data_IF_930308624426
#
_entry.id   IF_930308624426
#
_cell.length_a   1.000
_cell.length_b   1.000
_cell.length_c   1.000
_cell.angle_alpha   90.00
_cell.angle_beta   90.00
_cell.angle_gamma   90.00
#
_symmetry.space_group_name_H-M   'P 1'
#
loop_
_entity.id
_entity.type
_entity.pdbx_description
1 polymer ?
#
# COMPACT_ATOMS: atom_id res chain seq x y z
N UNK A 1 7.26 17.16 -1.70
CA UNK A 1 6.72 15.63 -2.15
C UNK A 1 8.08 14.67 -2.55
N UNK A 2 8.14 13.57 -2.13
CA UNK A 2 9.03 12.76 -2.57
C UNK A 2 8.16 11.23 -2.69
N UNK A 3 8.73 10.88 -4.48
CA UNK A 3 8.48 8.91 -4.79
C UNK A 3 9.54 8.34 -4.05
N UNK A 4 9.03 7.27 -3.72
CA UNK A 4 9.44 5.85 -3.30
C UNK A 4 10.77 5.80 -3.83
N UNK A 5 11.42 6.48 -4.63
CA UNK A 5 12.69 5.97 -4.97
C UNK A 5 13.56 7.37 -4.46
N UNK A 6 13.01 8.35 -3.95
CA UNK A 6 13.66 9.10 -3.16
C UNK A 6 13.52 10.72 -4.22
N UNK A 7 13.40 10.56 -5.21
CA UNK A 7 13.51 11.37 -6.27
C UNK A 7 12.34 12.37 -5.97
N UNK A 8 12.57 14.06 -6.23
CA UNK A 8 11.73 15.51 -5.78
C UNK A 8 10.75 15.17 -7.02
N UNK A 9 9.35 14.99 -6.44
CA UNK A 9 8.26 15.09 -6.90
C UNK A 9 8.02 16.77 -7.04
N UNK A 10 8.24 17.32 -8.20
CA UNK A 10 7.93 18.83 -8.37
C UNK A 10 6.72 19.15 -8.42
N UNK A 11 6.04 20.29 -7.40
CA UNK A 11 4.29 20.13 -7.40
C UNK A 11 4.12 22.21 -7.42
N UNK A 12 3.23 22.35 -8.39
CA UNK A 12 2.95 23.50 -9.01
C UNK A 12 1.80 24.35 -8.23
N UNK A 13 1.78 24.16 -7.31
CA UNK A 13 0.28 24.54 -6.27
C UNK A 13 -0.60 23.64 -6.12
N UNK A 14 -1.95 24.00 -6.01
CA UNK A 14 -3.08 23.45 -5.51
C UNK A 14 -4.26 23.72 -6.34
N UNK A 15 -5.38 22.67 -6.73
CA UNK A 15 -6.50 23.22 -7.69
C UNK A 15 -8.02 22.48 -6.96
N UNK A 16 -8.47 23.18 -6.69
CA UNK A 16 -10.08 23.01 -6.33
C UNK A 16 -10.56 22.08 -7.51
N UNK A 17 -11.22 20.91 -7.59
CA UNK A 17 -11.66 19.94 -8.61
C UNK A 17 -12.72 18.75 -7.87
N UNK A 18 -14.08 19.21 -8.87
CA UNK A 18 -15.65 18.25 -8.63
C UNK A 18 -15.01 17.16 -9.40
N UNK A 19 -14.42 16.41 -8.85
CA UNK A 19 -14.16 14.81 -9.01
C UNK A 19 -15.47 13.59 -9.11
N UNK A 20 -15.81 13.53 -10.33
CA UNK A 20 -16.93 12.52 -10.56
C UNK A 20 -16.03 10.84 -10.98
N UNK A 21 -16.82 10.13 -9.86
CA UNK A 21 -16.19 8.62 -9.81
C UNK A 21 -17.03 7.64 -10.46
N UNK A 22 -18.41 8.07 -10.95
CA UNK A 22 -19.38 7.56 -11.37
C UNK A 22 -20.54 6.52 -10.16
N UNK A 23 -20.24 7.24 -8.63
CA UNK A 23 -20.57 7.12 -7.73
C UNK A 23 -21.65 7.90 -7.07
N UNK A 24 -22.46 8.33 -8.22
CA UNK A 24 -23.83 9.89 -8.29
C UNK A 24 -23.70 10.46 -7.24
N UNK A 25 -22.30 11.07 -6.81
CA UNK A 25 -22.28 12.05 -5.99
C UNK A 25 -20.95 12.84 -6.44
N UNK A 26 -20.76 14.27 -5.59
CA UNK A 26 -19.62 15.13 -6.03
C UNK A 26 -18.61 14.83 -5.11
N UNK A 27 -17.74 14.76 -5.46
CA UNK A 27 -16.65 14.69 -4.77
C UNK A 27 -15.61 15.99 -4.82
N UNK A 28 -15.68 17.01 -4.08
CA UNK A 28 -15.24 18.36 -3.98
C UNK A 28 -14.19 18.63 -3.04
N UNK A 29 -12.61 18.15 -3.69
CA UNK A 29 -11.59 18.16 -3.26
C UNK A 29 -10.51 19.33 -3.88
N UNK A 30 -9.36 20.26 -3.15
CA UNK A 30 -8.31 20.67 -3.24
C UNK A 30 -7.24 19.63 -3.68
N UNK A 31 -6.83 19.62 -4.77
CA UNK A 31 -5.57 18.55 -5.37
C UNK A 31 -4.04 19.38 -5.21
N UNK A 32 -2.99 18.59 -5.28
CA UNK A 32 -2.03 19.48 -5.28
C UNK A 32 -1.69 18.77 -7.03
N UNK A 33 -1.66 20.01 -7.66
CA UNK A 33 -0.30 19.81 -8.56
C UNK A 33 0.37 19.74 -9.04
N UNK A 34 0.96 18.11 -9.65
CA UNK A 34 2.62 17.51 -9.37
C UNK A 34 2.95 16.99 -10.38
N UNK A 35 4.06 16.94 -10.96
CA UNK A 35 4.66 16.44 -11.72
C UNK A 35 4.75 14.69 -11.63
N UNK A 36 3.34 14.21 -12.17
CA UNK A 36 3.29 12.50 -11.76
C UNK A 36 2.71 12.12 -13.10
N UNK A 37 3.32 10.82 -13.70
CA UNK A 37 2.43 10.37 -14.82
C UNK A 37 1.53 9.65 -14.67
N UNK A 38 0.75 9.36 -13.43
CA UNK A 38 -0.29 8.42 -13.13
C UNK A 38 -0.72 9.68 -11.43
N UNK A 39 -1.89 9.78 -11.83
CA UNK A 39 -2.33 10.93 -10.97
C UNK A 39 -2.95 10.07 -9.71
N UNK A 40 -2.72 10.36 -8.43
CA UNK A 40 -3.13 9.39 -7.15
C UNK A 40 -4.05 10.03 -6.68
N UNK A 41 -5.34 8.88 -5.76
CA UNK A 41 -6.12 9.63 -4.69
C UNK A 41 -5.52 8.83 -3.22
N UNK A 42 -5.07 9.72 -2.89
CA UNK A 42 -4.80 10.07 -1.40
C UNK A 42 -5.71 9.26 -0.72
N UNK A 43 -4.79 8.31 0.93
CA UNK A 43 -6.04 7.79 1.87
C UNK A 43 -6.86 8.72 2.42
N UNK A 44 -6.40 10.11 2.39
CA UNK A 44 -6.63 11.35 2.98
C UNK A 44 -8.58 11.71 2.22
N UNK A 45 -8.10 11.54 0.72
CA UNK A 45 -9.57 12.28 0.45
C UNK A 45 -10.23 10.94 0.78
N UNK A 46 -9.98 9.10 0.14
CA UNK A 46 -10.76 8.18 0.50
C UNK A 46 -11.30 8.30 2.05
N UNK A 47 -10.80 8.51 3.57
CA UNK A 47 -11.10 8.67 4.28
C UNK A 47 -12.44 9.50 4.98
N UNK A 48 -11.79 10.93 3.79
CA UNK A 48 -13.08 11.97 3.84
C UNK A 48 -14.37 11.91 3.30
N UNK A 49 -14.36 11.14 2.21
CA UNK A 49 -15.79 10.67 1.57
C UNK A 49 -16.09 9.54 1.92
N UNK A 50 -15.40 8.25 2.74
CA UNK A 50 -15.99 7.16 3.27
C UNK A 50 -15.85 6.02 1.66
N UNK A 51 -14.60 6.19 1.14
CA UNK A 51 -14.53 5.38 -0.35
C UNK A 51 -13.98 4.30 0.47
N UNK A 52 -13.91 2.84 -0.13
CA UNK A 52 -13.73 1.42 0.40
C UNK A 52 -12.38 0.95 -0.80
N UNK A 53 -11.48 0.49 -0.73
CA UNK A 53 -10.90 -0.05 -1.79
C UNK A 53 -10.94 -1.39 -2.04
N UNK A 54 -11.74 -2.13 -2.61
CA UNK A 54 -11.55 -3.61 -2.67
C UNK A 54 -11.11 -4.03 -4.35
N UNK A 55 -9.51 -4.50 -3.64
CA UNK A 55 -8.49 -4.64 -4.69
C UNK A 55 -8.70 -5.72 -5.08
N UNK A 56 -9.18 -6.91 -4.89
CA UNK A 56 -9.91 -8.07 -5.01
C UNK A 56 -10.48 -8.35 -6.31
N UNK A 57 -11.61 -7.43 -5.97
CA UNK A 57 -12.21 -7.23 -7.46
C UNK A 57 -12.41 -5.97 -7.95
N UNK A 58 -11.31 -5.08 -8.11
CA UNK A 58 -10.64 -4.13 -8.91
C UNK A 58 -12.07 -3.46 -8.65
N UNK A 59 -12.51 -2.44 -7.68
CA UNK A 59 -13.49 -1.88 -7.18
C UNK A 59 -13.34 -0.90 -5.82
N UNK A 60 -13.72 0.67 -6.54
CA UNK A 60 -14.13 1.56 -5.63
C UNK A 60 -15.54 1.56 -5.31
N UNK A 61 -16.00 1.15 -3.49
CA UNK A 61 -17.06 1.25 -2.92
C UNK A 61 -17.12 2.60 -2.35
N UNK A 62 -18.71 3.04 -2.79
CA UNK A 62 -19.24 4.42 -1.57
C UNK A 62 -19.75 4.07 -0.30
N UNK A 63 -18.71 3.65 1.16
CA UNK A 63 -19.89 3.21 2.37
C UNK A 63 -21.13 4.14 2.71
N UNK A 64 -21.27 5.30 1.90
CA UNK A 64 -22.45 5.61 2.47
C UNK A 64 -23.96 5.21 0.91
N UNK A 65 -23.63 5.15 0.41
CA UNK A 65 -24.81 4.79 -1.13
C UNK A 65 -24.55 3.39 -1.24
N UNK A 66 -23.13 2.79 -1.20
CA UNK A 66 -23.11 1.50 -1.58
C UNK A 66 -22.64 1.45 -2.74
N UNK A 67 -22.73 1.97 -3.83
CA UNK A 67 -22.27 2.43 -4.88
C UNK A 67 -20.98 1.52 -5.08
N UNK A 68 -20.86 0.98 -6.11
CA UNK A 68 -19.15 1.03 -6.58
C UNK A 68 -19.15 1.32 -8.42
N UNK A 69 -17.45 1.71 -8.29
CA UNK A 69 -16.99 1.65 -9.70
C UNK A 69 -15.95 1.46 -9.66
N UNK A 70 -15.97 -0.05 -10.81
CA UNK A 70 -15.15 -0.75 -11.50
C UNK A 70 -13.93 0.27 -12.25
N UNK A 71 -12.82 -0.10 -11.24
CA UNK A 71 -11.16 0.08 -11.49
C UNK A 71 -10.74 -0.73 -12.60
N UNK A 72 -10.03 0.15 -13.61
CA UNK A 72 -9.12 -0.82 -14.51
C UNK A 72 -7.71 -0.46 -14.18
N UNK A 73 -6.99 -1.85 -14.50
CA UNK A 73 -5.21 -1.57 -13.86
C UNK A 73 -4.53 -0.59 -14.97
N UNK A 74 -3.95 0.00 -14.62
CA UNK A 74 -3.31 1.38 -15.11
C UNK A 74 -2.02 0.25 -16.02
N UNK A 75 -2.07 0.65 -17.07
CA UNK A 75 -0.55 0.28 -18.08
C UNK A 75 0.81 0.38 -17.30
N UNK A 76 1.30 -0.76 -17.42
CA UNK A 76 2.62 -0.43 -16.22
C UNK A 76 2.94 -0.96 -15.52
N UNK A 77 4.26 -1.67 -15.52
CA UNK A 77 4.77 -2.56 -14.32
C UNK A 77 4.94 -1.81 -13.20
N UNK A 78 4.21 -3.27 -12.99
CA UNK A 78 3.97 -3.31 -11.55
C UNK A 78 5.94 -3.49 -10.50
N UNK A 79 5.90 -2.04 -9.85
CA UNK A 79 7.08 -1.38 -9.33
C UNK A 79 6.77 -2.37 -8.21
N UNK A 80 7.99 -3.50 -7.82
CA UNK A 80 7.73 -4.47 -7.10
C UNK A 80 8.26 -3.71 -5.87
N UNK A 81 7.34 -3.28 -5.14
CA UNK A 81 7.67 -2.26 -3.42
C UNK A 81 8.99 -3.70 -2.78
N UNK A 82 10.08 -3.17 -3.22
CA UNK A 82 11.25 -4.16 -2.35
C UNK A 82 11.39 -3.24 -0.92
N UNK A 83 11.43 -3.66 -0.38
CA UNK A 83 12.03 -2.83 1.40
C UNK A 83 13.44 -2.40 1.80
N UNK A 84 14.35 -2.71 0.35
CA UNK A 84 15.56 -3.00 0.56
C UNK A 84 15.84 -1.37 -0.66
N UNK A 85 16.21 -0.65 0.22
CA UNK A 85 17.01 0.36 -0.91
C UNK A 85 18.40 -0.46 -1.36
N UNK A 86 18.52 -0.03 -2.35
CA UNK A 86 20.00 -0.37 -3.12
C UNK A 86 20.85 0.25 -2.46
N UNK A 87 20.50 1.93 -1.51
CA UNK A 87 21.62 2.19 -0.80
C UNK A 87 21.70 2.81 0.79
N UNK A 88 20.99 1.50 1.31
CA UNK A 88 21.27 0.62 2.34
C UNK A 88 22.56 0.44 2.80
N UNK A 89 23.11 0.63 3.65
CA UNK A 89 24.18 -0.26 4.47
C UNK A 89 24.08 -1.71 4.66
N UNK A 90 22.94 -2.13 4.86
CA UNK A 90 22.61 -3.59 4.46
C UNK A 90 22.12 -4.12 3.32
N UNK A 91 22.29 -3.48 2.45
CA UNK A 91 21.93 -3.73 0.88
C UNK A 91 22.75 -5.63 0.95
N UNK A 92 24.04 -5.62 1.06
CA UNK A 92 24.99 -6.39 0.54
C UNK A 92 24.72 -7.87 1.77
N UNK A 93 24.05 -7.50 2.80
CA UNK A 93 23.83 -8.76 3.83
C UNK A 93 22.07 -9.32 2.96
N UNK A 94 20.95 -8.41 3.29
CA UNK A 94 20.09 -8.80 2.65
C UNK A 94 20.15 -10.08 1.31
N UNK A 95 20.50 -9.14 0.45
CA UNK A 95 20.49 -9.80 -0.44
C UNK A 95 21.23 -11.33 -0.58
N UNK A 96 22.30 -11.31 0.18
CA UNK A 96 22.40 -13.03 0.71
C UNK A 96 21.48 -13.53 1.39
N UNK A 97 20.34 -13.08 2.12
CA UNK A 97 19.57 -13.69 2.32
C UNK A 97 17.83 -13.16 2.07
N UNK A 98 17.59 -13.94 0.99
CA UNK A 98 16.19 -13.30 0.54
C UNK A 98 15.22 -13.88 0.78
N UNK A 99 15.23 -15.19 1.36
CA UNK A 99 14.08 -15.96 2.19
C UNK A 99 13.78 -15.08 3.60
N UNK A 100 14.45 -14.33 4.33
CA UNK A 100 14.28 -12.98 5.27
C UNK A 100 13.32 -12.59 4.94
N UNK A 101 12.73 -11.74 3.49
CA UNK A 101 12.12 -10.90 2.61
C UNK A 101 11.03 -11.13 2.24
N UNK A 102 10.92 -12.82 1.95
CA UNK A 102 10.01 -13.46 1.55
C UNK A 102 8.68 -13.85 3.12
N UNK A 103 7.32 -13.22 2.85
CA UNK A 103 6.47 -13.94 4.14
C UNK A 103 6.37 -15.15 3.81
N UNK A 104 6.85 -16.31 4.58
CA UNK A 104 6.65 -17.81 4.97
C UNK A 104 4.96 -18.11 4.45
N UNK A 105 4.75 -18.61 3.61
CA UNK A 105 3.47 -19.17 2.92
C UNK A 105 3.42 -20.56 3.81
N UNK A 106 3.29 -21.07 4.78
CA UNK A 106 2.65 -22.34 5.23
C UNK A 106 3.76 -22.70 6.11
N UNK A 107 3.33 -23.57 6.55
CA UNK A 107 4.35 -24.67 8.04
C UNK A 107 5.41 -25.35 6.93
N UNK A 108 6.79 -24.27 6.76
CA UNK A 108 7.98 -24.94 6.46
C UNK A 108 8.50 -25.99 7.88
N UNK A 109 7.98 -27.54 7.24
CA UNK A 109 8.74 -28.63 7.79
C UNK A 109 10.32 -28.44 7.81
N UNK A 110 10.49 -27.91 9.45
CA UNK A 110 11.62 -27.55 9.69
C UNK A 110 12.46 -29.08 9.21
N UNK A 111 14.16 -29.16 8.41
CA UNK A 111 14.29 -30.22 8.39
C UNK A 111 15.44 -30.16 9.60
N UNK A 112 15.19 -30.34 10.15
CA UNK A 112 16.16 -29.85 11.81
C UNK A 112 15.53 -30.45 12.76
N UNK A 113 15.66 -31.41 13.65
CA UNK A 113 15.16 -31.51 14.89
C UNK A 113 14.89 -30.33 16.21
N UNK A 114 14.93 -28.94 15.78
CA UNK A 114 15.59 -27.94 16.38
C UNK A 114 14.08 -27.48 16.58
N UNK A 115 13.21 -27.56 17.78
CA UNK A 115 12.04 -26.88 18.08
C UNK A 115 12.50 -25.21 18.74
N UNK A 116 12.17 -24.61 18.34
CA UNK A 116 12.33 -23.62 19.48
C UNK A 116 11.01 -22.80 20.29
N UNK A 117 11.60 -23.38 21.68
CA UNK A 117 10.87 -23.37 22.73
C UNK A 117 10.72 -22.26 23.42
N UNK A 118 9.94 -21.44 23.36
CA UNK A 118 10.02 -20.37 24.53
C UNK A 118 9.35 -20.90 25.97
N UNK A 119 10.28 -20.86 26.99
CA UNK A 119 9.87 -21.15 28.55
C UNK A 119 9.19 -19.86 29.43
N UNK A 120 7.77 -20.01 29.18
CA UNK A 120 7.35 -19.02 29.90
C UNK A 120 7.19 -19.34 31.34
N UNK A 121 7.58 -18.49 32.49
CA UNK A 121 7.44 -18.75 33.90
C UNK A 121 6.30 -17.75 34.34
N UNK A 122 4.64 -18.06 34.61
CA UNK A 122 4.01 -17.32 34.70
C UNK A 122 2.62 -18.09 34.21
N UNK A 123 1.76 -17.24 34.78
CA UNK A 123 0.60 -17.82 33.96
C UNK A 123 -0.09 -17.19 32.75
N UNK A 124 -0.84 -17.52 31.50
CA UNK A 124 -1.03 -16.86 30.36
C UNK A 124 -1.43 -15.47 30.79
N UNK A 125 -1.02 -14.73 30.27
CA UNK A 125 -1.90 -13.04 30.41
C UNK A 125 -2.82 -13.10 28.79
N UNK A 126 -4.18 -13.54 29.52
CA UNK A 126 -5.30 -13.86 28.65
C UNK A 126 -5.84 -11.84 28.33
N UNK A 127 -6.03 -12.18 26.98
CA UNK A 127 -6.54 -10.77 26.28
C UNK A 127 -7.78 -11.26 25.94
#
# INVERSE_FOLDING_TARGET
MYAANGSVIKSYGTKGLNLDLGLRRKFSWIFIVADVSHPILGSDFLKRFGLLVDVKNRRVIDSLTHMNSCGVKAPGHSLGLTLISNQSPYHSILSKFPQLLTPVSGNVSASHSVEHCIETRGAPVFF
#
